data_IF_471669670663
#
_entry.id   IF_471669670663
#
_cell.length_a   1.000
_cell.length_b   1.000
_cell.length_c   1.000
_cell.angle_alpha   90.00
_cell.angle_beta   90.00
_cell.angle_gamma   90.00
#
_symmetry.space_group_name_H-M   'P 1'
#
loop_
_entity.id
_entity.type
_entity.pdbx_description
1 polymer ?
#
# COMPACT_ATOMS: atom_id res chain seq x y z
N UNK A 1 14.68 37.12 14.64
CA UNK A 1 14.44 37.10 13.36
C UNK A 1 13.10 36.12 12.67
N UNK A 2 12.20 37.01 12.02
CA UNK A 2 11.12 35.80 11.72
C UNK A 2 11.34 34.98 10.76
N UNK A 3 11.47 33.54 10.94
CA UNK A 3 11.51 32.88 9.92
C UNK A 3 9.95 32.45 8.56
N UNK A 4 10.18 33.14 8.20
CA UNK A 4 9.34 32.99 6.65
C UNK A 4 9.21 31.64 6.39
N UNK A 5 8.18 31.11 6.71
CA UNK A 5 7.61 29.37 6.58
C UNK A 5 7.22 29.65 5.02
N UNK A 6 7.84 29.05 3.91
CA UNK A 6 8.27 28.50 2.54
C UNK A 6 7.47 27.28 2.64
N UNK A 7 6.09 27.48 2.00
CA UNK A 7 5.21 25.87 1.70
C UNK A 7 5.38 25.55 0.01
N UNK A 8 5.61 23.97 -0.33
CA UNK A 8 5.37 23.57 -1.47
C UNK A 8 5.09 24.09 -2.60
N UNK A 9 3.85 25.00 -2.42
CA UNK A 9 3.11 25.86 -3.43
C UNK A 9 3.89 26.97 -3.91
N UNK A 10 4.25 27.61 -3.22
CA UNK A 10 5.35 28.72 -3.79
C UNK A 10 6.84 28.34 -4.64
N UNK A 11 7.11 26.82 -4.34
CA UNK A 11 8.21 26.78 -5.22
C UNK A 11 8.30 26.93 -7.20
N UNK A 12 7.10 27.15 -7.88
CA UNK A 12 6.55 28.10 -9.24
C UNK A 12 7.19 29.56 -8.97
N UNK A 13 6.51 30.04 -7.66
CA UNK A 13 7.28 31.68 -7.64
C UNK A 13 8.76 31.70 -7.72
N UNK A 14 8.87 30.86 -6.70
CA UNK A 14 10.37 30.87 -6.23
C UNK A 14 10.86 30.54 -7.87
N UNK A 15 10.76 29.94 -8.62
CA UNK A 15 11.53 28.96 -9.96
C UNK A 15 11.38 30.39 -10.63
N UNK A 16 10.12 31.05 -10.98
CA UNK A 16 9.81 32.54 -11.75
C UNK A 16 10.68 33.48 -11.55
N UNK A 17 11.42 33.73 -10.29
CA UNK A 17 12.17 34.48 -9.31
C UNK A 17 13.38 34.33 -9.39
N UNK A 18 13.81 33.14 -10.18
CA UNK A 18 14.95 32.93 -10.63
C UNK A 18 16.03 31.83 -9.50
N UNK A 19 15.20 31.73 -8.18
CA UNK A 19 15.92 31.00 -7.28
C UNK A 19 16.50 29.80 -6.90
N UNK A 20 17.05 28.42 -6.55
CA UNK A 20 17.55 27.60 -6.81
C UNK A 20 16.84 26.41 -6.11
N UNK A 21 16.03 25.45 -6.64
CA UNK A 21 15.55 24.55 -6.08
C UNK A 21 15.69 23.02 -6.21
N UNK A 22 15.98 22.44 -5.28
CA UNK A 22 16.68 21.05 -5.04
C UNK A 22 15.57 19.94 -3.91
N UNK A 23 15.71 18.96 -5.33
CA UNK A 23 14.83 17.76 -4.74
C UNK A 23 15.86 16.77 -4.28
N UNK A 24 15.62 16.44 -3.37
CA UNK A 24 16.12 15.86 -2.34
C UNK A 24 15.59 14.13 -2.17
N UNK A 25 15.11 13.85 -3.13
CA UNK A 25 14.40 12.49 -3.09
C UNK A 25 14.86 11.58 -3.50
N UNK A 26 14.74 10.24 -3.50
CA UNK A 26 15.43 9.45 -4.09
C UNK A 26 15.30 9.26 -5.37
N UNK A 27 15.99 8.69 -6.13
CA UNK A 27 16.24 9.02 -7.75
C UNK A 27 14.81 8.02 -8.21
N UNK A 28 14.34 7.40 -8.03
CA UNK A 28 12.87 6.58 -8.45
C UNK A 28 11.67 7.39 -8.17
N UNK A 29 11.96 8.27 -6.99
CA UNK A 29 10.66 9.13 -6.91
C UNK A 29 11.20 10.57 -7.63
N UNK A 30 12.13 10.85 -8.25
CA UNK A 30 12.48 11.94 -9.23
C UNK A 30 11.85 11.40 -10.63
N UNK A 31 11.97 10.33 -11.03
CA UNK A 31 11.58 9.97 -12.12
C UNK A 31 9.99 10.08 -12.09
N UNK A 32 9.35 9.64 -11.40
CA UNK A 32 8.36 9.60 -11.07
C UNK A 32 7.23 10.73 -11.55
N UNK A 33 7.73 11.96 -11.07
CA UNK A 33 7.70 13.25 -11.45
C UNK A 33 8.01 14.44 -10.08
N UNK A 34 8.20 15.21 -10.82
CA UNK A 34 9.47 16.81 -9.98
C UNK A 34 8.92 17.87 -10.39
N UNK A 35 9.00 18.95 -9.69
CA UNK A 35 9.07 19.94 -9.70
C UNK A 35 9.55 20.62 -11.12
N UNK A 36 9.13 20.94 -12.16
CA UNK A 36 9.85 21.56 -13.53
C UNK A 36 10.84 22.32 -13.20
N UNK A 37 11.98 22.05 -13.63
CA UNK A 37 13.38 22.77 -12.95
C UNK A 37 14.04 22.72 -12.24
N UNK A 38 13.51 21.89 -11.52
CA UNK A 38 14.04 21.69 -10.11
C UNK A 38 15.26 21.12 -10.14
N UNK A 39 16.61 21.02 -9.32
CA UNK A 39 18.13 19.84 -9.07
C UNK A 39 17.69 19.38 -8.89
N UNK A 40 17.82 17.52 -9.08
CA UNK A 40 17.61 16.29 -8.12
C UNK A 40 19.40 16.29 -7.81
N UNK A 41 19.41 15.84 -6.30
CA UNK A 41 20.34 15.45 -5.82
C UNK A 41 19.66 14.54 -4.14
N UNK A 42 20.07 13.36 -4.61
CA UNK A 42 19.11 12.80 -3.21
C UNK A 42 20.14 12.60 -2.30
N UNK A 43 19.25 13.18 -0.61
CA UNK A 43 19.76 13.21 0.25
C UNK A 43 20.77 12.46 0.53
N UNK A 44 20.95 10.95 0.07
CA UNK A 44 21.92 9.99 0.39
C UNK A 44 23.21 10.26 -0.25
N UNK A 45 23.28 11.17 -1.74
CA UNK A 45 24.00 11.74 -2.57
C UNK A 45 24.53 13.20 -2.04
N UNK A 46 23.68 13.74 -1.41
CA UNK A 46 23.83 15.38 -0.53
C UNK A 46 25.91 15.62 -0.07
N UNK A 47 26.20 15.15 0.62
CA UNK A 47 27.05 15.38 0.82
C UNK A 47 28.53 14.97 -0.32
N UNK A 48 28.11 14.04 -0.74
CA UNK A 48 29.32 13.96 -1.93
C UNK A 48 29.28 15.13 -3.12
N UNK A 49 28.11 15.30 -3.19
CA UNK A 49 27.87 16.30 -4.85
C UNK A 49 27.22 17.75 -4.43
N UNK A 50 27.63 18.16 -3.00
CA UNK A 50 27.48 19.43 -2.46
C UNK A 50 28.50 20.99 -3.76
N UNK A 51 29.48 20.22 -3.95
CA UNK A 51 29.85 21.01 -5.29
C UNK A 51 29.20 21.24 -6.79
N UNK A 52 27.98 20.78 -6.64
CA UNK A 52 26.82 21.15 -7.79
C UNK A 52 25.87 21.95 -7.04
N UNK A 53 26.23 22.62 -6.21
CA UNK A 53 25.41 23.42 -5.79
C UNK A 53 25.59 24.98 -5.98
N UNK A 54 25.12 26.26 -6.23
CA UNK A 54 25.24 27.17 -6.09
C UNK A 54 25.88 27.57 -4.32
N UNK A 55 26.72 28.68 -4.13
CA UNK A 55 27.17 29.39 -3.02
C UNK A 55 26.51 30.93 -3.03
N UNK A 56 25.87 31.06 -3.99
CA UNK A 56 25.68 32.74 -5.03
C UNK A 56 24.12 32.96 -4.42
N UNK A 57 23.52 32.06 -3.99
CA UNK A 57 21.83 31.73 -4.22
C UNK A 57 21.33 30.92 -3.22
N UNK A 58 20.17 31.54 -2.55
CA UNK A 58 19.31 30.89 -1.65
C UNK A 58 18.49 29.30 -2.22
N UNK A 59 18.73 28.11 -1.22
CA UNK A 59 18.47 27.17 -1.95
C UNK A 59 17.52 26.37 -0.95
N UNK A 60 16.29 26.29 -2.05
CA UNK A 60 15.37 25.96 -1.51
C UNK A 60 14.60 24.05 -1.72
N UNK A 61 14.75 23.62 -0.77
CA UNK A 61 14.57 21.95 -0.62
C UNK A 61 13.61 21.34 -0.60
N UNK A 62 13.76 20.46 -1.18
CA UNK A 62 12.22 19.69 -1.33
C UNK A 62 12.01 18.14 -0.96
N UNK A 63 11.24 17.42 -0.27
CA UNK A 63 11.15 16.14 -0.43
C UNK A 63 9.81 15.55 -0.88
N UNK A 64 9.20 14.39 -0.34
CA UNK A 64 8.03 13.94 -0.30
C UNK A 64 7.30 14.88 0.55
N UNK A 65 7.31 15.01 1.66
CA UNK A 65 6.34 15.33 2.75
C UNK A 65 7.23 16.14 4.00
N UNK A 66 8.46 17.01 3.66
CA UNK A 66 9.09 18.11 4.32
C UNK A 66 9.93 17.63 5.38
N UNK A 67 10.17 16.41 5.45
CA UNK A 67 10.73 15.79 6.60
C UNK A 67 12.46 15.73 6.50
N UNK A 68 12.60 15.11 5.27
CA UNK A 68 14.06 14.75 4.62
C UNK A 68 14.43 16.19 3.88
N UNK A 69 13.82 16.52 3.54
CA UNK A 69 14.32 18.26 2.67
C UNK A 69 14.45 19.30 4.21
N UNK A 70 13.66 18.92 5.59
CA UNK A 70 14.59 19.90 6.72
C UNK A 70 15.65 19.23 6.98
N UNK A 71 15.95 18.06 6.88
CA UNK A 71 17.40 17.26 7.29
C UNK A 71 18.28 17.66 6.01
N UNK A 72 17.94 18.26 4.93
CA UNK A 72 18.80 18.59 3.95
C UNK A 72 19.29 19.72 4.27
N UNK A 73 18.54 20.82 4.54
CA UNK A 73 18.39 22.01 4.68
C UNK A 73 19.41 22.05 5.94
N UNK A 74 18.99 21.56 6.86
CA UNK A 74 19.93 21.60 8.40
C UNK A 74 21.48 21.54 7.98
N UNK A 75 21.56 20.62 6.82
CA UNK A 75 22.99 20.32 6.30
C UNK A 75 23.75 20.99 5.55
N UNK A 76 22.98 21.38 4.64
CA UNK A 76 23.25 22.49 3.71
C UNK A 76 23.67 23.67 4.91
N UNK A 77 22.69 24.45 5.40
CA UNK A 77 23.41 25.26 6.29
C UNK A 77 24.63 24.97 7.50
N UNK A 78 24.76 23.59 7.89
CA UNK A 78 25.54 23.48 8.73
C UNK A 78 27.09 23.32 8.01
N UNK A 79 26.85 23.31 6.12
CA UNK A 79 27.98 23.65 5.50
C UNK A 79 28.51 25.28 4.94
N UNK A 80 27.64 25.97 5.33
CA UNK A 80 28.09 27.50 5.32
C UNK A 80 27.38 27.83 3.73
N UNK A 81 25.89 26.88 3.37
CA UNK A 81 25.10 27.50 2.52
C UNK A 81 23.99 28.16 2.80
N UNK A 82 23.06 29.11 1.92
CA UNK A 82 22.20 29.33 2.35
C UNK A 82 20.70 29.02 2.05
N UNK A 83 20.18 27.68 3.35
CA UNK A 83 19.00 26.72 2.56
C UNK A 83 17.90 26.71 3.47
N UNK A 84 16.96 26.77 2.73
CA UNK A 84 15.37 26.40 3.23
C UNK A 84 14.47 25.39 2.83
N UNK A 85 14.09 25.16 3.87
CA UNK A 85 12.30 23.76 3.43
C UNK A 85 11.27 24.34 3.41
N UNK A 86 11.39 23.54 2.24
CA UNK A 86 9.53 23.99 1.88
C UNK A 86 8.51 22.73 2.13
N UNK A 87 7.92 23.45 3.40
CA UNK A 87 7.27 22.59 4.07
C UNK A 87 6.18 22.11 3.10
N UNK A 88 5.65 21.03 3.78
CA UNK A 88 4.68 20.22 2.80
C UNK A 88 4.98 19.00 1.76
N UNK A 89 6.17 19.33 0.93
CA UNK A 89 6.74 18.92 0.27
C UNK A 89 6.45 18.26 -0.89
N UNK A 90 6.77 17.42 -1.83
CA UNK A 90 6.04 17.37 -3.40
C UNK A 90 4.31 17.01 -2.93
N UNK A 91 4.34 16.15 -2.13
CA UNK A 91 3.15 15.33 -2.00
C UNK A 91 1.94 16.58 -1.59
N UNK A 92 2.62 17.70 -1.44
CA UNK A 92 1.23 19.15 -1.03
C UNK A 92 1.37 20.41 -2.25
N UNK A 93 2.33 19.75 -3.20
CA UNK A 93 2.50 20.49 -4.65
C UNK A 93 1.46 20.29 -5.90
N UNK A 94 0.71 21.78 -5.78
CA UNK A 94 -0.38 21.77 -7.03
C UNK A 94 0.06 22.30 -8.31
N UNK A 95 1.37 22.42 -8.26
CA UNK A 95 2.03 22.85 -9.75
C UNK A 95 2.18 22.51 -10.70
N UNK A 96 2.88 22.97 -11.56
CA UNK A 96 3.37 22.54 -13.10
C UNK A 96 4.60 21.00 -12.39
N UNK A 97 4.37 20.05 -12.58
CA UNK A 97 5.62 19.03 -12.38
C UNK A 97 6.21 18.41 -14.20
N UNK A 98 7.19 18.14 -14.02
CA UNK A 98 7.64 17.84 -15.48
C UNK A 98 7.85 16.24 -15.40
N UNK A 99 7.42 15.43 -16.02
CA UNK A 99 7.32 13.99 -16.39
C UNK A 99 8.04 13.95 -18.29
N UNK A 100 8.78 13.13 -17.90
CA UNK A 100 10.09 13.24 -19.40
C UNK A 100 9.01 12.69 -20.57
N UNK A 101 8.98 13.15 -21.37
CA UNK A 101 7.95 13.37 -22.71
C UNK A 101 6.84 12.26 -22.52
N UNK A 102 5.54 12.92 -22.80
CA UNK A 102 4.81 13.32 -24.15
C UNK A 102 3.29 14.41 -23.85
N UNK A 103 3.11 15.05 -23.69
CA UNK A 103 1.52 15.60 -23.68
C UNK A 103 1.32 15.19 -25.07
N UNK A 104 -0.78 14.95 -25.00
CA UNK A 104 -1.55 15.60 -24.52
C UNK A 104 -2.62 14.95 -23.50
N UNK A 105 -3.22 16.16 -22.27
CA UNK A 105 -4.11 16.25 -22.12
C UNK A 105 -4.43 17.30 -21.75
N UNK A 106 -4.36 18.93 -21.76
CA UNK A 106 -5.27 19.86 -21.05
C UNK A 106 -6.81 19.55 -21.12
N UNK A 107 -7.84 19.17 -20.73
CA UNK A 107 -9.35 19.71 -20.23
C UNK A 107 -9.04 19.31 -18.99
N UNK A 108 -8.91 21.27 -18.50
CA UNK A 108 -9.95 21.74 -17.69
C UNK A 108 -11.04 20.82 -16.88
N UNK A 109 -10.77 21.11 -15.38
CA UNK A 109 -11.61 20.97 -14.13
C UNK A 109 -12.62 21.88 -14.62
N UNK A 110 -13.68 21.13 -15.61
CA UNK A 110 -15.02 21.62 -15.81
C UNK A 110 -15.86 21.36 -14.32
N UNK A 111 -16.59 22.46 -13.98
CA UNK A 111 -17.26 22.30 -12.89
C UNK A 111 -18.16 21.42 -12.71
N UNK A 112 -18.61 20.23 -12.26
CA UNK A 112 -20.01 20.33 -11.46
C UNK A 112 -21.09 20.12 -13.26
N UNK A 113 -21.40 18.91 -13.78
CA UNK A 113 -22.86 18.94 -14.76
C UNK A 113 -22.88 17.30 -15.07
N UNK A 114 -22.08 16.13 -14.65
CA UNK A 114 -22.15 14.79 -14.75
C UNK A 114 -22.45 14.02 -13.75
N UNK A 115 -23.03 13.90 -12.44
CA UNK A 115 -23.34 13.25 -11.62
C UNK A 115 -24.84 13.01 -11.69
N UNK A 116 -24.94 12.09 -12.32
CA UNK A 116 -26.70 11.01 -11.91
C UNK A 116 -26.88 11.01 -10.60
N UNK A 117 -28.10 11.70 -10.19
CA UNK A 117 -28.94 11.76 -9.91
C UNK A 117 -29.86 10.46 -9.04
N UNK A 118 -29.59 9.47 -9.99
CA UNK A 118 -30.19 7.98 -9.98
C UNK A 118 -29.04 6.80 -9.57
N UNK A 119 -27.97 7.66 -9.21
CA UNK A 119 -26.43 6.59 -8.90
C UNK A 119 -26.85 6.10 -7.94
N UNK A 120 -25.82 4.90 -7.41
CA UNK A 120 -25.96 4.02 -6.48
C UNK A 120 -25.36 4.57 -5.71
N UNK A 121 -25.70 5.04 -4.09
CA UNK A 121 -25.35 5.58 -3.08
C UNK A 121 -24.95 4.76 -1.82
N UNK A 122 -23.36 4.15 -1.64
CA UNK A 122 -23.19 3.27 -0.88
C UNK A 122 -22.62 3.94 0.65
N UNK A 123 -23.12 3.53 1.50
CA UNK A 123 -22.14 3.70 2.88
C UNK A 123 -21.49 2.98 3.24
N UNK A 124 -20.13 3.15 3.31
CA UNK A 124 -19.49 2.03 4.05
C UNK A 124 -18.52 2.61 4.88
N UNK A 125 -19.35 3.22 5.91
CA UNK A 125 -18.50 3.61 7.34
C UNK A 125 -18.36 2.87 8.03
N UNK A 126 -16.85 2.83 8.80
CA UNK A 126 -16.76 2.20 9.97
C UNK A 126 -15.83 0.97 9.31
N UNK A 127 -15.92 0.61 7.76
CA UNK A 127 -14.62 -0.16 7.69
C UNK A 127 -13.39 0.41 7.23
N UNK A 128 -12.11 -0.20 7.32
CA UNK A 128 -11.01 -0.33 6.88
C UNK A 128 -10.15 -0.76 5.61
N UNK A 129 -9.31 -0.34 5.02
CA UNK A 129 -8.60 -1.01 4.02
C UNK A 129 -8.56 -2.94 5.05
N UNK A 130 -8.83 -3.68 4.02
CA UNK A 130 -9.23 -3.28 2.47
C UNK A 130 -10.42 -3.09 1.93
N UNK A 131 -11.13 -2.78 3.22
CA UNK A 131 -13.05 -3.25 2.93
C UNK A 131 -13.92 -2.36 2.69
N UNK A 132 -13.37 -0.90 2.14
CA UNK A 132 -14.04 0.03 1.31
C UNK A 132 -13.47 -0.51 -0.32
N UNK A 133 -12.08 -0.80 -0.58
CA UNK A 133 -11.99 -0.88 -2.04
C UNK A 133 -12.83 -2.38 -2.50
N UNK A 134 -12.66 -3.51 -1.77
CA UNK A 134 -13.79 -4.36 -1.83
C UNK A 134 -14.80 -4.11 -2.15
N UNK A 135 -15.61 -3.57 -1.62
CA UNK A 135 -17.18 -2.74 -2.23
C UNK A 135 -17.26 -2.19 -2.96
N UNK A 136 -16.25 -1.38 -3.35
CA UNK A 136 -16.23 -0.81 -4.67
C UNK A 136 -16.30 -1.96 -5.26
N UNK A 137 -15.47 -2.88 -5.19
CA UNK A 137 -15.22 -3.89 -6.53
C UNK A 137 -16.68 -5.19 -6.96
N UNK A 138 -17.03 -5.14 -5.75
CA UNK A 138 -17.89 -5.79 -6.10
C UNK A 138 -19.45 -4.85 -6.42
N UNK A 139 -19.57 -3.58 -6.32
CA UNK A 139 -20.42 -3.03 -6.72
C UNK A 139 -20.51 -2.90 -8.24
N UNK A 140 -19.41 -2.21 -8.64
CA UNK A 140 -19.01 -2.15 -10.30
C UNK A 140 -18.62 -3.22 -10.89
N UNK A 141 -18.55 -4.47 -10.59
CA UNK A 141 -18.74 -5.68 -11.15
C UNK A 141 -20.25 -5.62 -11.73
N UNK A 142 -20.93 -5.67 -10.75
CA UNK A 142 -22.98 -5.51 -11.32
C UNK A 142 -23.17 -4.56 -11.59
N UNK A 143 -22.66 -3.28 -12.25
CA UNK A 143 -23.41 -1.90 -12.83
C UNK A 143 -23.32 -2.27 -14.23
N UNK A 144 -24.21 -1.35 -15.15
CA UNK A 144 -23.80 -1.50 -16.59
C UNK A 144 -23.29 -0.42 -16.53
N UNK A 145 -22.80 -0.28 -18.19
CA UNK A 145 -21.16 0.25 -18.60
C UNK A 145 -22.46 2.10 -18.70
N UNK A 146 -21.51 3.24 -18.20
CA UNK A 146 -22.17 4.30 -18.07
C UNK A 146 -23.10 4.53 -16.67
N UNK A 147 -22.98 3.81 -16.07
CA UNK A 147 -23.55 4.25 -14.55
C UNK A 147 -22.75 4.06 -13.72
N UNK A 148 -23.47 5.14 -12.19
CA UNK A 148 -22.30 5.49 -11.69
C UNK A 148 -22.66 5.24 -10.45
N UNK A 149 -21.55 4.98 -9.10
CA UNK A 149 -21.99 4.50 -7.91
C UNK A 149 -21.31 5.58 -7.02
N UNK A 150 -21.77 5.71 -5.92
CA UNK A 150 -20.83 7.01 -5.17
C UNK A 150 -20.76 6.13 -3.41
N UNK A 151 -19.59 5.99 -3.25
CA UNK A 151 -19.52 5.49 -1.74
C UNK A 151 -18.64 6.09 -0.83
N UNK A 152 -19.45 6.38 0.21
CA UNK A 152 -19.01 7.03 1.83
C UNK A 152 -18.29 6.01 2.76
N UNK A 153 -16.92 6.73 3.19
CA UNK A 153 -16.21 6.04 3.74
C UNK A 153 -15.42 6.46 5.15
N UNK A 154 -15.07 6.28 6.14
CA UNK A 154 -14.46 6.92 7.09
C UNK A 154 -12.86 6.33 7.01
N UNK A 155 -12.19 6.11 6.08
CA UNK A 155 -11.20 5.71 5.78
C UNK A 155 -10.12 6.60 4.93
N UNK A 156 -9.31 7.20 5.72
CA UNK A 156 -8.93 8.52 4.98
C UNK A 156 -7.49 8.08 4.11
N UNK A 157 -6.88 6.61 4.03
CA UNK A 157 -6.42 6.16 2.95
C UNK A 157 -7.18 5.53 1.50
N UNK A 158 -8.51 5.35 1.61
CA UNK A 158 -9.29 5.48 0.59
C UNK A 158 -9.67 5.82 -0.63
N UNK A 159 -9.00 7.15 -0.70
CA UNK A 159 -9.04 8.28 -1.43
C UNK A 159 -8.01 8.20 -2.86
N UNK A 160 -6.66 7.69 -2.02
CA UNK A 160 -5.74 7.51 -2.91
C UNK A 160 -5.77 6.12 -3.49
N UNK A 161 -6.29 4.81 -2.89
CA UNK A 161 -6.63 4.08 -2.92
C UNK A 161 -7.45 3.61 -4.21
N UNK A 162 -8.47 4.05 -4.39
CA UNK A 162 -9.92 3.90 -5.13
C UNK A 162 -9.15 4.69 -6.44
N UNK A 163 -8.49 5.44 -6.42
CA UNK A 163 -7.97 6.11 -7.90
C UNK A 163 -6.99 5.45 -8.46
N UNK A 164 -6.20 4.72 -7.60
CA UNK A 164 -5.32 3.89 -8.12
C UNK A 164 -6.24 2.32 -9.12
N UNK A 165 -6.97 2.13 -8.06
CA UNK A 165 -8.01 0.88 -8.17
C UNK A 165 -8.80 1.57 -9.82
N UNK A 166 -9.38 2.61 -9.80
CA UNK A 166 -10.23 3.03 -11.32
C UNK A 166 -9.19 2.96 -12.34
N UNK A 167 -7.88 3.92 -12.36
CA UNK A 167 -7.01 3.46 -12.97
C UNK A 167 -6.60 2.53 -13.70
N UNK A 168 -6.74 1.52 -13.35
CA UNK A 168 -6.03 -0.07 -13.46
C UNK A 168 -7.16 -0.50 -13.98
N UNK A 169 -8.45 -0.36 -13.82
CA UNK A 169 -9.78 -1.17 -14.36
C UNK A 169 -10.59 -0.11 -15.40
N UNK A 170 -9.89 0.88 -15.54
CA UNK A 170 -10.04 2.08 -16.83
C UNK A 170 -11.34 2.63 -16.57
N UNK A 171 -12.28 2.12 -15.06
CA UNK A 171 -13.13 3.38 -14.51
C UNK A 171 -12.89 4.95 -14.45
N UNK A 172 -13.80 5.46 -14.63
CA UNK A 172 -13.55 7.16 -13.99
C UNK A 172 -13.33 7.68 -12.58
N UNK A 173 -13.25 8.41 -11.86
CA UNK A 173 -13.13 9.04 -10.63
C UNK A 173 -14.11 10.09 -11.26
N UNK A 174 -15.31 10.51 -10.82
CA UNK A 174 -15.81 11.77 -11.06
C UNK A 174 -15.53 12.55 -9.86
N UNK A 175 -15.53 11.94 -8.93
CA UNK A 175 -15.71 12.95 -7.74
C UNK A 175 -14.57 12.57 -6.18
N UNK A 176 -13.64 12.85 -5.52
CA UNK A 176 -13.16 12.34 -4.60
C UNK A 176 -12.86 13.59 -2.99
N UNK A 177 -13.35 13.50 -2.48
CA UNK A 177 -13.58 14.84 -1.88
C UNK A 177 -13.62 14.27 -0.44
N UNK A 178 -12.75 14.95 0.43
CA UNK A 178 -12.64 14.44 2.08
C UNK A 178 -13.27 15.48 2.72
N UNK A 179 -14.16 15.30 3.48
CA UNK A 179 -15.04 15.91 4.66
C UNK A 179 -15.05 15.56 5.82
N UNK A 180 -14.40 16.33 6.60
CA UNK A 180 -14.19 15.78 7.81
C UNK A 180 -13.59 14.65 8.10
N UNK A 181 -14.29 13.48 8.83
CA UNK A 181 -13.74 12.52 9.05
C UNK A 181 -14.35 11.08 7.81
N UNK A 182 -14.91 12.12 7.10
CA UNK A 182 -15.43 11.23 5.83
C UNK A 182 -14.87 11.76 4.27
N UNK A 183 -14.64 10.42 3.67
CA UNK A 183 -14.02 10.30 2.04
C UNK A 183 -15.16 10.07 1.45
N UNK A 184 -15.46 11.02 0.51
CA UNK A 184 -17.20 10.48 -0.33
C UNK A 184 -16.44 10.64 -2.11
N UNK A 185 -16.79 9.13 -2.36
CA UNK A 185 -15.94 9.47 -4.09
C UNK A 185 -17.22 8.76 -4.90
N UNK A 186 -17.04 9.50 -6.31
CA UNK A 186 -17.86 9.17 -7.15
C UNK A 186 -17.31 8.48 -8.52
N UNK A 187 -17.66 7.09 -8.81
CA UNK A 187 -17.19 6.25 -9.91
C UNK A 187 -18.45 6.10 -11.11
N UNK A 188 -17.81 6.26 -12.46
CA UNK A 188 -18.58 5.66 -13.27
C UNK A 188 -17.70 4.47 -14.44
N UNK A 189 -18.13 3.24 -14.18
CA UNK A 189 -17.94 2.22 -15.11
C UNK A 189 -17.95 2.77 -16.55
N UNK A 190 -16.69 2.65 -16.58
CA UNK A 190 -17.00 2.57 -18.30
C UNK A 190 -16.32 1.27 -19.22
N UNK A 191 -16.79 1.52 -20.75
CA UNK A 191 -16.38 0.16 -21.00
C UNK A 191 -14.50 -0.08 -21.05
N UNK A 192 -14.32 -1.16 -21.50
CA UNK A 192 -12.69 -1.66 -21.33
C UNK A 192 -12.07 -1.02 -22.31
N UNK A 193 -11.57 -0.15 -22.44
CA UNK A 193 -11.02 0.76 -23.42
C UNK A 193 -10.24 -0.40 -24.52
N UNK A 194 -10.73 -0.27 -25.50
CA UNK A 194 -9.96 -1.26 -26.66
C UNK A 194 -8.43 -0.82 -26.72
N UNK A 195 -7.87 -1.55 -26.49
CA UNK A 195 -6.27 -1.12 -26.40
C UNK A 195 -5.50 -1.27 -28.07
N UNK A 196 -5.57 -0.18 -28.38
CA UNK A 196 -4.64 0.04 -29.64
C UNK A 196 -3.46 0.50 -29.15
N UNK A 197 -2.20 0.02 -29.91
CA UNK A 197 -1.03 0.71 -29.45
C UNK A 197 0.22 -0.20 -28.74
N UNK A 198 1.32 -1.19 -29.13
CA UNK A 198 1.82 -1.94 -28.89
C UNK A 198 2.65 -1.07 -27.49
N UNK A 199 1.92 -1.43 -26.53
CA UNK A 199 2.60 -1.10 -25.08
C UNK A 199 3.22 -2.47 -24.66
N UNK A 200 4.51 -2.49 -24.26
CA UNK A 200 4.94 -3.56 -23.43
C UNK A 200 4.42 -3.50 -22.11
N UNK A 201 3.13 -4.31 -22.41
CA UNK A 201 2.00 -5.36 -21.39
C UNK A 201 3.42 -5.64 -20.99
N UNK A 202 3.23 -5.50 -19.79
CA UNK A 202 3.56 -5.77 -18.00
C UNK A 202 2.68 -7.50 -18.24
N UNK A 203 3.07 -8.96 -18.65
CA UNK A 203 2.42 -9.76 -18.91
C UNK A 203 1.65 -10.51 -17.45
N UNK A 204 3.10 -10.35 -16.68
CA UNK A 204 2.93 -10.71 -15.44
C UNK A 204 1.97 -9.64 -14.26
N UNK A 205 1.03 -10.04 -14.26
CA UNK A 205 -0.54 -9.92 -13.42
C UNK A 205 -0.25 -10.37 -12.06
N UNK A 206 0.30 -11.30 -11.77
CA UNK A 206 0.36 -11.67 -10.16
C UNK A 206 1.22 -11.54 -9.19
N UNK A 207 1.21 -11.60 -7.79
CA UNK A 207 1.50 -11.00 -6.37
C UNK A 207 1.98 -12.30 -5.60
N UNK A 208 3.40 -12.40 -5.55
CA UNK A 208 3.43 -13.76 -4.34
C UNK A 208 4.48 -13.05 -2.97
N UNK A 209 3.37 -13.39 -2.05
CA UNK A 209 4.48 -13.61 -0.56
C UNK A 209 4.66 -14.15 0.03
N UNK A 210 5.81 -14.23 0.62
CA UNK A 210 6.26 -14.70 1.33
C UNK A 210 5.87 -15.08 3.24
N UNK A 211 5.42 -15.76 3.34
CA UNK A 211 4.82 -15.43 4.73
C UNK A 211 5.74 -16.06 5.62
N UNK A 212 6.57 -15.65 6.34
CA UNK A 212 7.77 -16.42 6.88
C UNK A 212 7.54 -16.02 8.89
N UNK A 213 7.13 -14.67 8.93
CA UNK A 213 6.93 -14.23 10.12
C UNK A 213 5.64 -14.90 11.00
N UNK A 214 6.10 -14.99 12.08
CA UNK A 214 4.47 -15.89 12.85
C UNK A 214 4.00 -14.88 13.52
N UNK A 215 4.14 -13.86 13.36
CA UNK A 215 4.23 -12.30 14.34
C UNK A 215 2.29 -11.87 14.25
N UNK A 216 2.14 -11.75 14.83
CA UNK A 216 0.29 -11.71 14.51
C UNK A 216 0.07 -9.92 13.86
N UNK A 217 0.64 -9.03 13.81
CA UNK A 217 0.88 -7.55 13.55
C UNK A 217 1.21 -7.63 11.47
N UNK A 218 2.25 -8.73 11.70
CA UNK A 218 2.64 -9.04 10.45
C UNK A 218 2.06 -10.07 9.74
N UNK A 219 1.27 -10.77 9.72
CA UNK A 219 0.50 -11.70 9.70
C UNK A 219 -1.09 -10.71 8.98
N UNK A 220 -1.63 -9.80 9.74
CA UNK A 220 -2.22 -9.35 9.59
C UNK A 220 -1.70 -8.02 8.31
N UNK A 221 -0.31 -7.33 8.40
CA UNK A 221 0.02 -6.53 7.24
C UNK A 221 -0.13 -8.07 5.57
N UNK A 222 0.42 -8.64 5.82
CA UNK A 222 0.49 -10.05 4.74
C UNK A 222 -0.81 -9.67 4.08
N UNK A 223 -1.70 -10.11 4.94
CA UNK A 223 -3.38 -10.72 4.63
C UNK A 223 -4.04 -8.86 4.12
N UNK A 224 -3.83 -7.64 4.50
CA UNK A 224 -4.05 -6.97 4.07
C UNK A 224 -3.72 -6.47 2.51
N UNK A 225 -2.23 -6.43 2.52
CA UNK A 225 -1.51 -6.63 1.23
C UNK A 225 -2.41 -7.59 0.48
N UNK A 226 -2.23 -8.73 0.54
CA UNK A 226 -3.14 -9.80 -0.28
C UNK A 226 -4.02 -9.40 -0.63
N UNK A 227 -5.34 -9.11 0.05
CA UNK A 227 -6.61 -8.80 -0.27
C UNK A 227 -6.49 -7.37 -1.25
N UNK A 228 -5.75 -6.58 -0.77
CA UNK A 228 -5.58 -5.61 -1.55
C UNK A 228 -5.33 -5.64 -3.07
N UNK A 229 -4.11 -6.48 -3.31
CA UNK A 229 -3.66 -7.04 -3.96
C UNK A 229 -4.73 -7.42 -5.25
N UNK A 230 -5.29 -8.66 -4.48
CA UNK A 230 -6.72 -9.12 -5.28
C UNK A 230 -7.60 -8.48 -5.78
N UNK A 231 -7.94 -7.51 -4.44
CA UNK A 231 -9.28 -6.64 -4.94
C UNK A 231 -8.73 -5.35 -6.35
N UNK A 232 -7.56 -5.61 -6.33
CA UNK A 232 -6.85 -4.73 -7.56
C UNK A 232 -6.42 -5.77 -8.90
N UNK A 233 -7.31 -6.99 -8.64
CA UNK A 233 -7.05 -7.68 -9.90
C UNK A 233 -5.64 -8.47 -10.32
N UNK A 234 -5.26 -8.67 -9.36
CA UNK A 234 -3.89 -9.59 -9.24
C UNK A 234 -4.21 -10.79 -9.02
N UNK A 235 -3.60 -12.61 -9.42
CA UNK A 235 -3.42 -13.54 -9.01
C UNK A 235 -2.69 -13.46 -7.36
N UNK A 236 -3.03 -14.23 -6.56
CA UNK A 236 -2.39 -14.23 -5.60
C UNK A 236 -1.87 -14.88 -4.71
N UNK A 237 -0.93 -15.26 -4.34
CA UNK A 237 -0.29 -16.51 -4.04
C UNK A 237 0.38 -16.19 -2.77
N UNK A 238 0.01 -16.21 -1.65
CA UNK A 238 0.62 -16.48 -0.25
C UNK A 238 1.13 -17.91 0.14
N UNK A 239 2.33 -18.24 0.52
CA UNK A 239 3.32 -19.23 0.61
C UNK A 239 4.21 -18.75 2.48
N UNK A 240 3.22 -19.65 3.24
CA UNK A 240 3.36 -19.96 4.40
C UNK A 240 4.84 -20.63 4.94
N UNK A 241 5.65 -20.57 5.45
CA UNK A 241 6.89 -21.31 5.99
C UNK A 241 7.27 -20.95 7.11
N UNK A 242 7.83 -21.68 7.53
CA UNK A 242 8.61 -21.77 9.03
C UNK A 242 7.22 -21.36 9.95
N UNK A 243 7.47 -19.79 10.67
CA UNK A 243 6.81 -19.45 11.81
C UNK A 243 5.19 -19.00 10.99
N UNK A 244 5.71 -18.73 10.09
CA UNK A 244 3.93 -18.16 8.92
C UNK A 244 3.05 -19.69 8.77
N UNK A 245 3.52 -20.94 9.21
CA UNK A 245 2.26 -21.83 9.07
C UNK A 245 1.63 -21.83 10.31
N UNK A 246 1.76 -21.32 11.24
CA UNK A 246 0.87 -21.30 12.53
C UNK A 246 -0.30 -19.88 12.27
N UNK A 247 -0.43 -19.51 11.28
CA UNK A 247 -1.44 -18.65 10.87
C UNK A 247 -2.31 -19.31 10.46
N UNK A 248 -1.99 -20.38 9.82
CA UNK A 248 -3.27 -20.82 8.85
C UNK A 248 -3.60 -22.39 9.56
N UNK A 249 -3.18 -22.76 10.95
CA UNK A 249 -3.31 -23.50 11.67
C UNK A 249 -5.29 -23.45 11.88
N UNK A 250 -5.59 -24.76 11.52
CA UNK A 250 -7.33 -24.51 11.79
C UNK A 250 -7.52 -24.80 13.63
N UNK A 251 -8.22 -23.61 14.17
CA UNK A 251 -8.19 -23.86 15.61
C UNK A 251 -9.44 -25.26 15.73
N UNK A 252 -10.22 -25.38 15.06
CA UNK A 252 -10.76 -26.71 15.14
C UNK A 252 -9.96 -28.44 15.10
N UNK A 253 -8.85 -28.43 14.98
CA UNK A 253 -8.40 -29.70 13.98
C UNK A 253 -8.13 -30.41 15.31
N UNK A 254 -7.86 -31.49 15.00
CA UNK A 254 -8.05 -32.83 15.76
C UNK A 254 -6.95 -33.16 16.65
N UNK A 255 -6.67 -33.42 17.83
CA UNK A 255 -5.79 -33.25 18.91
C UNK A 255 -4.78 -34.95 17.95
N UNK A 256 -3.53 -34.74 17.73
CA UNK A 256 -2.37 -35.38 17.26
C UNK A 256 -1.74 -35.95 18.41
N UNK A 257 -2.06 -37.36 19.00
CA UNK A 257 -0.92 -37.85 19.56
C UNK A 257 0.76 -37.90 19.31
N UNK A 258 0.93 -37.10 19.08
CA UNK A 258 2.70 -36.74 18.31
C UNK A 258 3.26 -37.36 19.94
N UNK A 259 4.79 -37.74 19.42
CA UNK A 259 5.55 -37.71 20.55
C UNK A 259 6.82 -37.78 20.23
N UNK A 260 7.72 -37.51 21.46
CA UNK A 260 9.09 -37.08 21.50
C UNK A 260 8.56 -35.46 21.39
N UNK A 261 10.14 -34.73 20.34
CA UNK A 261 10.13 -33.34 20.16
C UNK A 261 8.76 -32.67 19.41
N UNK A 262 8.88 -33.69 18.40
CA UNK A 262 7.13 -33.19 17.57
C UNK A 262 6.36 -32.63 18.95
N UNK A 263 6.38 -33.50 19.76
CA UNK A 263 5.08 -33.47 21.09
C UNK A 263 5.75 -31.97 22.04
N UNK A 264 6.97 -31.53 21.67
CA UNK A 264 7.09 -30.26 22.57
C UNK A 264 6.86 -28.93 21.82
N UNK A 265 7.26 -29.41 20.17
CA UNK A 265 6.70 -28.11 19.87
C UNK A 265 5.61 -27.89 19.04
N UNK A 266 4.55 -28.86 19.23
CA UNK A 266 3.36 -28.67 19.26
C UNK A 266 2.45 -28.07 20.36
N UNK A 267 3.15 -28.42 21.42
CA UNK A 267 2.81 -27.12 22.65
C UNK A 267 3.55 -26.14 22.74
N UNK A 268 4.31 -25.88 22.25
CA UNK A 268 5.13 -24.01 22.16
C UNK A 268 4.27 -23.68 20.89
N UNK A 269 4.02 -24.41 20.13
CA UNK A 269 3.52 -23.33 18.38
C UNK A 269 2.08 -22.64 18.99
N UNK A 270 1.84 -21.79 18.63
CA UNK A 270 0.61 -20.95 18.22
C UNK A 270 -0.27 -22.00 18.06
N UNK A 271 -1.71 -22.00 18.34
CA UNK A 271 -2.94 -23.19 17.84
C UNK A 271 -3.64 -22.87 16.38
N UNK A 272 -3.88 -21.27 16.46
CA UNK A 272 -4.51 -20.56 15.73
C UNK A 272 -4.43 -19.34 15.28
N UNK A 273 -4.12 -18.61 14.70
CA UNK A 273 -4.00 -17.08 13.63
C UNK A 273 -4.78 -16.39 15.38
N UNK A 274 -5.45 -16.15 16.35
CA UNK A 274 -5.79 -15.50 17.31
C UNK A 274 -5.04 -15.95 18.84
N UNK A 275 -4.03 -16.44 18.43
CA UNK A 275 -3.11 -16.83 19.56
C UNK A 275 -1.53 -16.42 19.25
N UNK A 276 -1.63 -15.85 18.13
CA UNK A 276 -0.36 -15.30 17.51
C UNK A 276 0.40 -14.15 18.54
N UNK A 277 1.53 -14.30 19.02
CA UNK A 277 2.48 -13.24 19.66
C UNK A 277 1.92 -11.92 18.75
N UNK A 278 2.37 -10.15 19.05
CA UNK A 278 2.67 -9.64 18.45
C UNK A 278 4.39 -9.31 18.29
N UNK A 279 4.91 -8.76 17.16
CA UNK A 279 6.09 -8.69 16.95
C UNK A 279 7.25 -7.84 17.91
N UNK A 280 6.28 -6.52 17.98
CA UNK A 280 6.97 -5.91 19.29
C UNK A 280 6.12 -5.30 20.45
N UNK A 281 6.14 -5.44 21.92
CA UNK A 281 5.98 -5.03 22.71
C UNK A 281 4.68 -5.81 23.05
N UNK A 282 5.14 -7.68 23.18
CA UNK A 282 4.25 -8.33 23.39
C UNK A 282 3.68 -8.61 25.13
N UNK A 283 4.64 -7.86 25.18
CA UNK A 283 4.06 -7.94 27.19
C UNK A 283 3.46 -9.52 27.52
N UNK A 284 4.48 -10.36 27.54
CA UNK A 284 4.01 -11.75 28.37
C UNK A 284 2.04 -11.80 27.48
N UNK A 285 1.99 -11.53 26.57
CA UNK A 285 0.76 -11.34 25.56
C UNK A 285 -0.20 -10.33 26.12
N UNK A 286 -0.04 -9.56 27.23
CA UNK A 286 -0.81 -7.72 26.86
C UNK A 286 -0.44 -7.16 26.01
N UNK A 287 0.14 -7.16 25.12
CA UNK A 287 0.20 -6.21 23.97
C UNK A 287 -0.51 -6.81 22.94
N UNK A 288 -0.63 -8.50 22.57
CA UNK A 288 -1.60 -8.86 21.77
C UNK A 288 -3.04 -8.32 22.02
N UNK A 289 -3.41 -8.63 23.20
CA UNK A 289 -5.12 -7.83 23.51
C UNK A 289 -5.27 -7.39 23.60
N UNK A 290 -4.24 -5.99 23.72
CA UNK A 290 -4.08 -4.82 23.47
C UNK A 290 -4.24 -4.28 22.43
N UNK A 291 -3.72 -4.90 21.39
CA UNK A 291 -3.88 -4.24 19.61
C UNK A 291 -5.47 -5.26 19.36
N UNK A 292 -5.52 -6.52 19.58
CA UNK A 292 -6.83 -6.56 19.43
C UNK A 292 -7.93 -5.80 19.91
N UNK A 293 -7.86 -5.40 21.20
CA UNK A 293 -9.27 -4.30 21.40
C UNK A 293 -9.06 -3.57 20.55
N UNK A 294 -7.83 -2.74 20.25
CA UNK A 294 -8.33 -1.74 19.61
C UNK A 294 -8.55 -2.09 18.29
N UNK A 295 -8.25 -2.85 17.48
CA UNK A 295 -8.82 -2.86 16.41
C UNK A 295 -10.08 -3.64 16.39
N UNK A 296 -10.99 -4.01 17.47
CA UNK A 296 -12.06 -4.20 17.78
C UNK A 296 -13.02 -3.02 17.99
N UNK A 297 -12.46 -2.07 18.98
CA UNK A 297 -12.63 -0.91 18.60
C UNK A 297 -13.00 0.11 17.57
N UNK A 298 -11.87 -0.22 16.79
CA UNK A 298 -11.89 0.50 15.02
C UNK A 298 -12.41 0.17 13.95
N UNK A 299 -12.92 -1.24 14.47
CA UNK A 299 -13.46 -2.45 13.23
C UNK A 299 -12.77 -2.36 12.36
N UNK A 300 -11.39 -2.99 12.72
CA UNK A 300 -10.53 -3.62 11.92
C UNK A 300 -11.27 -5.45 11.96
N UNK A 301 -11.52 -5.88 11.01
CA UNK A 301 -11.53 -7.49 10.79
C UNK A 301 -10.01 -8.24 11.99
N UNK A 302 -10.34 -8.75 12.72
CA UNK A 302 -9.73 -10.00 13.31
C UNK A 302 -8.86 -10.85 12.02
N UNK A 303 -7.98 -11.02 12.80
CA UNK A 303 -7.11 -11.67 11.33
C UNK A 303 -6.94 -13.36 10.94
N UNK A 304 -8.60 -13.67 11.84
CA UNK A 304 -9.34 -15.14 11.54
C UNK A 304 -10.10 -14.38 10.49
N UNK A 305 -10.89 -13.69 10.53
CA UNK A 305 -11.92 -13.01 9.25
C UNK A 305 -11.47 -12.64 8.51
N UNK A 306 -9.93 -11.97 8.28
CA UNK A 306 -9.16 -11.44 7.11
C UNK A 306 -8.97 -13.20 6.59
N UNK A 307 -8.58 -13.87 7.35
CA UNK A 307 -8.07 -15.29 6.28
C UNK A 307 -9.22 -15.74 5.93
N UNK A 308 -10.60 -15.91 6.40
CA UNK A 308 -11.65 -16.26 5.41
C UNK A 308 -12.07 -14.88 4.02
N UNK A 309 -11.94 -14.01 4.52
CA UNK A 309 -12.21 -13.29 3.16
C UNK A 309 -11.10 -13.17 2.05
N UNK A 310 -9.56 -13.20 2.63
CA UNK A 310 -8.55 -13.81 1.91
C UNK A 310 -9.05 -15.28 0.43
N UNK A 311 -9.48 -16.43 1.20
CA UNK A 311 -10.10 -16.94 0.76
C UNK A 311 -11.25 -16.89 0.16
N UNK A 312 -12.35 -16.45 0.13
CA UNK A 312 -13.53 -15.98 -0.67
C UNK A 312 -12.84 -15.09 -2.18
N UNK A 313 -11.65 -14.41 -1.76
CA UNK A 313 -11.19 -13.40 -2.70
C UNK A 313 -10.49 -14.51 -4.11
N UNK A 314 -10.25 -15.69 -3.17
CA UNK A 314 -9.24 -16.80 -4.37
C UNK A 314 -7.80 -16.26 -3.62
N UNK A 315 -7.61 -15.73 -3.03
CA UNK A 315 -6.15 -15.63 -2.44
C UNK A 315 -5.41 -17.39 -1.78
N UNK A 316 -4.37 -17.71 -3.56
CA UNK A 316 -3.98 -19.02 -3.32
C UNK A 316 -3.28 -19.01 -1.72
N UNK A 317 -3.44 -20.34 -0.88
CA UNK A 317 -2.59 -20.14 0.50
C UNK A 317 -1.98 -21.28 0.16
N UNK A 318 -0.49 -21.08 0.61
CA UNK A 318 0.45 -22.55 0.05
C UNK A 318 1.10 -22.57 1.34
N UNK A 319 1.14 -23.83 1.97
CA UNK A 319 2.28 -24.86 3.13
C UNK A 319 3.43 -25.32 2.60
N UNK A 320 4.33 -24.48 2.97
CA UNK A 320 5.82 -24.88 2.70
C UNK A 320 5.72 -26.64 3.42
N UNK A 321 5.90 -27.76 2.29
CA UNK A 321 5.99 -29.30 2.86
C UNK A 321 7.01 -29.39 4.10
N UNK A 322 8.66 -28.46 3.74
CA UNK A 322 9.62 -29.08 4.10
C UNK A 322 9.58 -27.98 5.71
N UNK A 323 9.10 -26.95 6.14
CA UNK A 323 8.76 -26.61 7.09
C UNK A 323 7.91 -27.00 7.82
N UNK A 324 6.86 -27.69 7.31
CA UNK A 324 5.81 -28.61 8.09
C UNK A 324 6.52 -29.80 8.90
N UNK A 325 7.50 -30.80 7.98
CA UNK A 325 7.89 -31.83 8.31
C UNK A 325 8.86 -31.43 9.64
N UNK A 326 9.34 -30.36 9.39
CA UNK A 326 10.56 -29.25 10.68
C UNK A 326 9.81 -29.30 11.52
N UNK A 327 8.98 -28.40 11.26
CA UNK A 327 7.85 -27.80 12.71
C UNK A 327 6.74 -29.20 12.91
N UNK A 328 7.02 -30.29 12.73
CA UNK A 328 5.70 -31.14 12.91
C UNK A 328 4.44 -30.67 12.97
N UNK A 329 3.89 -29.79 11.76
CA UNK A 329 2.69 -29.74 11.44
C UNK A 329 1.99 -30.32 10.20
N UNK A 330 0.76 -31.33 10.92
CA UNK A 330 0.40 -32.46 9.93
C UNK A 330 -0.65 -31.86 9.51
N UNK A 331 -1.08 -32.29 7.85
CA UNK A 331 -1.89 -31.61 6.74
C UNK A 331 -3.03 -31.42 7.55
N UNK A 332 -3.54 -32.30 8.15
CA UNK A 332 -5.18 -32.10 8.97
C UNK A 332 -5.19 -30.85 10.06
N UNK A 333 -4.09 -30.25 10.43
CA UNK A 333 -3.89 -29.28 11.16
C UNK A 333 -4.33 -27.64 10.59
N UNK A 334 -3.98 -27.89 9.05
CA UNK A 334 -4.26 -26.63 8.53
C UNK A 334 -5.45 -26.56 8.32
N UNK A 335 -5.99 -25.46 7.98
CA UNK A 335 -7.46 -24.51 7.55
C UNK A 335 -7.49 -25.70 6.04
N UNK A 336 -8.59 -26.03 5.62
CA UNK A 336 -8.94 -27.42 4.45
C UNK A 336 -9.19 -26.48 2.94
N UNK A 337 -8.50 -25.23 2.82
CA UNK A 337 -8.58 -25.06 1.87
C UNK A 337 -6.86 -24.07 1.34
N UNK A 338 -6.30 -24.69 2.24
CA UNK A 338 -4.76 -24.89 2.08
C UNK A 338 -3.95 -25.73 0.98
N UNK A 339 -3.39 -25.32 0.16
CA UNK A 339 -2.36 -26.27 -1.01
C UNK A 339 -1.28 -26.26 -0.67
N UNK A 340 -0.33 -27.82 -0.42
CA UNK A 340 0.88 -28.03 0.06
C UNK A 340 1.62 -28.26 -1.10
N UNK A 341 2.74 -26.93 -1.20
CA UNK A 341 3.90 -27.05 -2.17
C UNK A 341 5.78 -26.92 -1.60
N UNK A 342 6.11 -27.24 -2.15
CA UNK A 342 7.88 -26.37 -1.82
C UNK A 342 8.13 -25.29 -2.31
N UNK A 343 9.47 -24.79 -2.47
CA UNK A 343 10.30 -23.82 -3.10
C UNK A 343 10.02 -23.67 -4.17
N UNK A 344 9.78 -24.64 -5.10
CA UNK A 344 9.23 -24.80 -6.68
C UNK A 344 8.11 -24.32 -6.94
N UNK A 345 7.10 -24.54 -6.24
CA UNK A 345 5.79 -24.00 -6.40
C UNK A 345 5.75 -22.77 -6.42
N UNK A 346 6.67 -22.09 -4.97
CA UNK A 346 6.38 -20.52 -4.89
C UNK A 346 7.07 -19.68 -6.01
N UNK A 347 8.37 -20.10 -6.43
CA UNK A 347 8.96 -19.68 -7.41
C UNK A 347 8.41 -20.00 -8.80
N UNK A 348 7.79 -20.64 -8.96
CA UNK A 348 6.64 -20.89 -10.23
C UNK A 348 5.95 -19.83 -10.57
N UNK A 349 4.51 -19.09 -9.34
CA UNK A 349 4.11 -18.57 -8.65
C UNK A 349 4.14 -17.10 -9.19
N UNK A 350 6.00 -17.25 -8.33
CA UNK A 350 6.64 -15.78 -7.93
C UNK A 350 6.86 -15.23 -9.76
N UNK A 351 7.37 -16.22 -10.85
CA UNK A 351 8.12 -15.80 -11.75
C UNK A 351 6.66 -15.14 -12.58
N UNK A 352 5.89 -15.83 -12.54
CA UNK A 352 4.44 -15.21 -12.96
C UNK A 352 3.78 -13.79 -12.60
N UNK A 353 4.66 -13.36 -11.16
CA UNK A 353 4.25 -12.30 -11.00
C UNK A 353 5.35 -11.10 -10.65
N UNK A 354 4.53 -9.70 -10.99
CA UNK A 354 5.66 -8.41 -11.07
C UNK A 354 5.27 -7.87 -9.48
N UNK A 355 5.08 -8.90 -7.79
CA UNK A 355 5.13 -8.33 -7.11
C UNK A 355 5.61 -9.75 -6.16
N UNK A 356 6.58 -9.46 -5.79
CA UNK A 356 7.13 -10.28 -4.98
C UNK A 356 7.80 -9.73 -3.48
N UNK A 357 7.46 -10.23 -2.39
CA UNK A 357 7.34 -10.18 -1.12
C UNK A 357 7.45 -11.01 0.11
N UNK A 358 8.63 -10.29 0.94
CA UNK A 358 8.95 -11.62 2.04
C UNK A 358 8.70 -10.90 3.50
N UNK A 359 7.61 -11.40 4.12
CA UNK A 359 7.11 -11.09 5.40
C UNK A 359 7.35 -12.08 6.90
#
# INVERSE_FOLDING_TARGET
MTKNNYHMNDADELLNKGEFLLDVRETFEYELGHVESSKHISISELEQRMNELPKDKTIYTYCKSGRRSQTAADLLNAKGFDAINLEGGFSSYTGNFSSTDSEEVISTVENNSNIDDERIKIAAHGLQCPGPLLKVNEVMSGLDTGKQMEITVTDHGFCTDVEAWAKKHGHAVLKNEVSGENVTVVLEKKAPAAAEGHKMVETKDGATIVVFSGDMDKALASFIIASGARSMGKEVTMFFTFWGLNIIKDPNAPKKNKKGLDKMFSMMMPKSASKLPISKMNMLGMGSKMIQHVMKKKKVDALSEMIEKADKLGVKMIACTMSMDIMAVDKEELLSNVQFGGVGTYLGDAENGNLNLFI
#
